data_IF_418853852099
#
_entry.id   IF_418853852099
#
_cell.length_a   1.000
_cell.length_b   1.000
_cell.length_c   1.000
_cell.angle_alpha   90.00
_cell.angle_beta   90.00
_cell.angle_gamma   90.00
#
_symmetry.space_group_name_H-M   'P 1'
#
loop_
_entity.id
_entity.type
_entity.pdbx_description
1 polymer ?
#
# COMPACT_ATOMS: atom_id res chain seq x y z
N UNK A 1 19.20 15.50 -4.05
CA UNK A 1 19.26 13.98 -3.74
C UNK A 1 18.42 13.97 -2.43
N UNK A 2 16.61 12.63 -2.46
CA UNK A 2 15.44 12.65 -1.92
C UNK A 2 16.35 11.87 -0.69
N UNK A 3 16.46 12.20 0.71
CA UNK A 3 16.54 11.40 2.21
C UNK A 3 16.00 10.65 2.76
N UNK A 4 16.18 9.38 2.47
CA UNK A 4 14.98 8.40 3.16
C UNK A 4 15.08 8.16 4.45
N UNK A 5 15.99 8.33 4.90
CA UNK A 5 16.19 8.13 6.29
C UNK A 5 15.48 9.47 7.35
N UNK A 6 15.38 10.73 6.81
CA UNK A 6 14.99 12.17 6.44
C UNK A 6 13.85 11.75 6.40
N UNK A 7 13.14 11.16 5.68
CA UNK A 7 11.80 11.54 5.82
C UNK A 7 10.82 10.59 6.65
N UNK A 8 11.77 9.09 6.84
CA UNK A 8 11.31 8.30 7.75
C UNK A 8 11.29 8.90 9.00
N UNK A 9 12.41 9.44 9.78
CA UNK A 9 12.14 10.65 10.78
C UNK A 9 11.37 11.66 11.37
N UNK A 10 11.08 12.49 9.99
CA UNK A 10 10.13 12.83 10.03
C UNK A 10 8.74 12.55 10.18
N UNK A 11 8.14 11.63 9.56
CA UNK A 11 7.10 10.67 9.98
C UNK A 11 7.01 10.11 11.57
N UNK A 12 8.52 9.85 11.58
CA UNK A 12 8.06 9.57 13.10
C UNK A 12 7.49 10.41 13.96
N UNK A 13 8.13 11.33 13.82
CA UNK A 13 7.92 12.62 14.51
C UNK A 13 6.56 13.33 14.26
N UNK A 14 5.91 13.75 13.25
CA UNK A 14 4.43 13.63 12.91
C UNK A 14 3.40 12.75 13.19
N UNK A 15 4.20 11.78 13.50
CA UNK A 15 3.16 10.20 13.95
C UNK A 15 2.89 10.64 15.55
N UNK A 16 3.72 11.51 15.95
CA UNK A 16 3.52 12.00 17.61
C UNK A 16 2.71 13.07 17.57
N UNK A 17 2.15 13.56 16.97
CA UNK A 17 0.82 14.54 16.86
C UNK A 17 -0.23 14.41 17.20
N UNK A 18 -1.10 15.09 17.56
CA UNK A 18 -2.72 15.54 18.26
C UNK A 18 -3.07 14.56 16.69
N UNK A 19 -2.80 14.98 15.55
CA UNK A 19 -3.43 14.76 14.52
C UNK A 19 -2.83 13.75 13.30
N UNK A 20 -2.03 12.84 13.95
CA UNK A 20 -0.88 12.22 13.93
C UNK A 20 -1.20 11.83 12.20
N UNK A 21 -2.44 11.24 11.63
CA UNK A 21 -2.88 10.78 10.12
C UNK A 21 -2.26 12.64 9.33
N UNK A 22 -2.65 13.19 9.76
CA UNK A 22 -3.09 14.57 8.94
C UNK A 22 -1.65 15.33 9.00
N UNK A 23 -0.75 15.09 9.74
CA UNK A 23 0.34 15.53 9.97
C UNK A 23 1.36 14.73 9.11
N UNK A 24 1.21 13.26 9.08
CA UNK A 24 1.62 12.16 8.45
C UNK A 24 1.40 12.58 7.19
N UNK A 25 0.55 12.65 6.72
CA UNK A 25 -0.09 12.55 4.98
C UNK A 25 1.00 13.81 4.25
N UNK A 26 0.82 14.94 5.23
CA UNK A 26 1.76 16.69 4.66
C UNK A 26 3.01 16.12 4.45
N UNK A 27 3.91 15.13 5.12
CA UNK A 27 5.18 14.72 5.02
C UNK A 27 5.41 13.82 3.66
N UNK A 28 4.04 12.84 3.55
CA UNK A 28 4.07 12.00 2.75
C UNK A 28 3.99 12.73 1.39
N UNK A 29 3.13 13.65 1.57
CA UNK A 29 2.45 14.86 0.40
C UNK A 29 3.46 15.52 -0.35
N UNK A 30 4.41 16.03 0.51
CA UNK A 30 5.87 16.41 -0.03
C UNK A 30 7.19 15.46 -0.60
N UNK A 31 7.04 13.89 -0.30
CA UNK A 31 7.93 13.28 -0.56
C UNK A 31 7.09 13.25 -2.08
N UNK A 32 6.38 12.98 -2.31
CA UNK A 32 5.42 11.95 -3.54
C UNK A 32 5.34 13.10 -4.48
N UNK A 33 5.80 14.97 -4.41
CA UNK A 33 6.06 15.40 -5.07
C UNK A 33 7.12 15.60 -5.73
N UNK A 34 7.89 14.84 -5.33
CA UNK A 34 9.26 14.38 -5.73
C UNK A 34 9.96 13.09 -6.63
N UNK A 35 8.97 12.47 -7.17
CA UNK A 35 8.42 11.23 -7.63
C UNK A 35 9.92 10.40 -8.05
N UNK A 36 10.59 11.27 -8.98
CA UNK A 36 11.73 10.82 -9.25
C UNK A 36 12.75 10.75 -8.61
N UNK A 37 13.08 11.69 -7.53
CA UNK A 37 14.02 11.69 -6.45
C UNK A 37 14.01 10.49 -5.41
N UNK A 38 12.45 10.37 -4.85
CA UNK A 38 11.65 9.44 -4.33
C UNK A 38 12.33 7.99 -4.88
N UNK A 39 11.95 7.69 -5.84
CA UNK A 39 11.96 6.68 -6.79
C UNK A 39 13.49 6.38 -6.52
N UNK A 40 14.88 7.23 -6.91
CA UNK A 40 16.15 6.97 -6.93
C UNK A 40 16.53 6.63 -5.97
N UNK A 41 16.09 7.13 -4.13
CA UNK A 41 16.52 7.09 -3.44
C UNK A 41 16.03 5.72 -2.95
N UNK A 42 14.58 4.89 -3.28
CA UNK A 42 13.89 3.63 -3.11
C UNK A 42 14.43 2.67 -4.05
N UNK A 43 15.12 3.37 -4.76
CA UNK A 43 15.57 1.88 -6.33
C UNK A 43 14.51 1.67 -7.15
N UNK A 44 14.69 1.19 -8.23
CA UNK A 44 14.01 0.81 -9.29
C UNK A 44 12.97 -0.36 -8.75
N UNK A 45 12.22 -0.38 -9.12
CA UNK A 45 11.36 -1.51 -8.56
C UNK A 45 11.59 -2.81 -9.85
N UNK A 46 12.04 -4.01 -9.60
CA UNK A 46 12.49 -4.69 -10.43
C UNK A 46 11.27 -6.64 -10.00
N UNK A 47 10.68 -6.36 -8.83
CA UNK A 47 9.83 -7.14 -8.31
C UNK A 47 8.80 -7.15 -7.02
N UNK A 48 7.93 -7.41 -7.15
CA UNK A 48 6.70 -6.84 -6.41
C UNK A 48 7.41 -7.26 -4.98
N UNK A 49 6.57 -6.70 -3.99
CA UNK A 49 7.20 -7.21 -2.88
C UNK A 49 6.87 -5.50 -1.61
N UNK A 50 7.02 -5.89 -0.77
CA UNK A 50 6.96 -4.66 0.66
C UNK A 50 8.47 -4.72 0.96
N UNK A 51 9.07 -3.69 0.96
CA UNK A 51 10.03 -3.17 1.85
C UNK A 51 10.01 -2.42 3.05
N UNK A 52 10.45 -3.28 4.07
CA UNK A 52 9.63 -1.98 5.26
C UNK A 52 11.08 -1.26 5.63
N UNK A 53 10.31 0.14 5.94
CA UNK A 53 11.44 1.44 6.10
C UNK A 53 11.43 1.69 7.02
N UNK A 54 10.16 2.17 8.21
CA UNK A 54 10.27 1.53 9.25
C UNK A 54 9.29 0.96 10.04
N UNK A 55 9.31 0.56 10.99
CA UNK A 55 8.18 -0.61 11.86
C UNK A 55 8.59 -0.46 13.62
N UNK A 56 7.56 -0.01 13.96
CA UNK A 56 7.10 0.26 15.84
C UNK A 56 5.70 -0.02 16.04
N UNK A 57 5.62 0.02 17.57
CA UNK A 57 4.37 -0.34 17.62
C UNK A 57 3.36 0.53 17.20
N UNK A 58 3.71 2.30 17.02
CA UNK A 58 2.61 3.32 16.50
C UNK A 58 3.05 3.39 15.55
N UNK A 59 3.83 3.32 14.54
CA UNK A 59 4.13 3.17 13.03
C UNK A 59 4.87 2.45 12.56
N UNK A 60 3.87 2.04 10.96
CA UNK A 60 4.97 0.97 9.90
C UNK A 60 4.96 1.63 9.06
N UNK A 61 5.97 2.05 7.96
CA UNK A 61 6.43 2.32 7.17
C UNK A 61 7.21 1.68 5.76
N UNK A 62 6.63 1.17 4.59
CA UNK A 62 7.02 0.61 3.58
C UNK A 62 6.57 1.11 2.43
N UNK A 63 8.12 0.69 1.36
CA UNK A 63 8.03 1.17 0.36
C UNK A 63 6.76 -0.44 -0.61
N UNK A 64 5.90 -0.17 -1.26
CA UNK A 64 5.16 -1.54 -1.87
C UNK A 64 5.18 -1.46 -3.36
N UNK A 65 5.74 -2.12 -4.24
CA UNK A 65 5.79 -2.22 -5.21
C UNK A 65 5.05 -3.48 -6.01
N UNK A 66 4.02 -3.29 -6.89
CA UNK A 66 3.20 -4.23 -7.81
C UNK A 66 3.64 -4.07 -9.26
N UNK A 67 3.90 -5.17 -9.49
CA UNK A 67 3.91 -5.68 -11.13
C UNK A 67 2.88 -5.03 -12.29
N UNK A 68 3.24 -5.39 -13.27
CA UNK A 68 1.79 -5.21 -14.50
C UNK A 68 1.05 -6.45 -13.87
N UNK A 69 -0.07 -5.43 -13.74
CA UNK A 69 -1.74 -6.25 -14.07
C UNK A 69 -1.94 -7.46 -12.57
N UNK A 70 -1.29 -6.58 -11.49
CA UNK A 70 -1.48 -7.66 -9.95
C UNK A 70 -2.28 -7.01 -9.47
N UNK A 71 -3.24 -7.81 -8.70
CA UNK A 71 -4.26 -7.72 -7.91
C UNK A 71 -4.04 -7.99 -6.74
N UNK A 72 -4.85 -7.26 -5.60
CA UNK A 72 -4.90 -7.71 -3.99
C UNK A 72 -6.36 -7.80 -3.59
N UNK A 73 -6.88 -8.76 -2.93
CA UNK A 73 -8.16 -8.79 -2.58
C UNK A 73 -8.78 -8.31 -1.96
N UNK A 74 -10.02 -7.90 -1.80
CA UNK A 74 -10.47 -6.91 -0.32
C UNK A 74 -10.08 -7.26 0.99
N UNK A 75 -9.67 -6.14 1.88
CA UNK A 75 -8.68 -6.22 2.52
C UNK A 75 -9.26 -5.01 3.72
N UNK A 76 -8.47 -5.33 5.40
CA UNK A 76 -8.47 -4.19 5.93
C UNK A 76 -7.31 -3.86 6.49
N UNK A 77 -7.25 -2.91 7.26
CA UNK A 77 -5.89 -1.98 8.10
C UNK A 77 -6.04 -2.11 9.81
N UNK A 78 -7.21 -1.92 10.14
CA UNK A 78 -7.91 -1.89 11.64
C UNK A 78 -6.99 -0.33 12.25
N UNK A 79 -6.18 -0.11 11.10
CA UNK A 79 -5.64 1.47 11.39
C UNK A 79 -5.42 2.05 10.88
N UNK A 80 -5.61 3.69 10.52
CA UNK A 80 -5.32 4.58 9.28
C UNK A 80 -4.26 4.12 8.83
N UNK A 81 -4.30 4.67 7.54
CA UNK A 81 -3.34 4.43 5.91
C UNK A 81 -3.21 5.70 5.45
N UNK A 82 -2.15 5.66 5.15
CA UNK A 82 -2.02 6.99 3.74
C UNK A 82 -0.90 5.70 2.69
N UNK A 83 -1.29 6.38 1.48
CA UNK A 83 -0.71 5.49 0.23
C UNK A 83 0.17 6.86 -0.83
N UNK A 84 0.86 6.95 -0.63
CA UNK A 84 1.70 7.79 -1.38
C UNK A 84 2.41 7.39 -3.08
N UNK A 85 2.14 7.52 -4.06
CA UNK A 85 2.09 7.27 -5.25
C UNK A 85 3.69 7.77 -5.70
N UNK A 86 4.73 6.93 -5.89
CA UNK A 86 6.07 7.76 -6.92
C UNK A 86 6.65 6.90 -7.79
N UNK A 87 6.04 6.19 -8.26
CA UNK A 87 5.90 5.41 -9.69
C UNK A 87 4.86 4.77 -10.36
N UNK A 88 4.03 4.85 -11.29
CA UNK A 88 3.15 3.81 -11.99
C UNK A 88 1.53 4.55 -11.52
N UNK A 89 0.63 3.65 -10.97
CA UNK A 89 -0.95 3.82 -11.07
C UNK A 89 -1.36 2.77 -10.09
N UNK A 90 -1.69 3.19 -9.21
CA UNK A 90 -2.58 2.11 -8.06
C UNK A 90 -3.99 2.64 -8.57
N UNK A 91 -4.65 1.22 -8.59
CA UNK A 91 -6.28 1.63 -8.15
C UNK A 91 -7.08 0.80 -7.02
N UNK A 92 -7.96 1.39 -6.50
CA UNK A 92 -8.43 1.18 -5.25
C UNK A 92 -9.84 1.06 -5.69
N UNK A 93 -10.21 -0.45 -5.26
CA UNK A 93 -11.93 -0.44 -4.90
C UNK A 93 -12.58 -0.07 -3.32
N UNK A 94 -13.19 0.37 -3.01
CA UNK A 94 -13.35 0.48 -1.84
C UNK A 94 -14.21 -0.06 -1.59
N UNK A 95 -14.46 -1.06 -0.69
CA UNK A 95 -16.07 -2.17 -0.12
C UNK A 95 -16.55 -1.93 1.39
N UNK A 96 -17.62 -2.18 1.17
CA UNK A 96 -18.19 -2.29 2.52
C UNK A 96 -18.65 -3.42 2.97
N UNK A 97 -19.28 -4.12 4.35
CA UNK A 97 -19.70 -5.07 4.57
C UNK A 97 -21.33 -5.02 4.39
N UNK A 98 -21.83 -6.00 3.89
CA UNK A 98 -23.26 -6.92 3.25
C UNK A 98 -23.31 -7.94 4.00
N UNK A 99 -24.62 -8.30 3.90
CA UNK A 99 -25.20 -9.55 4.63
C UNK A 99 -24.74 -11.22 3.18
N UNK A 100 -23.95 -10.36 2.08
CA UNK A 100 -23.50 -11.39 1.19
C UNK A 100 -21.96 -11.42 1.18
N UNK A 101 -20.98 -10.77 2.21
CA UNK A 101 -19.55 -10.31 2.59
C UNK A 101 -19.38 -8.88 2.10
N UNK A 102 -19.13 -8.71 1.35
CA UNK A 102 -18.68 -7.28 1.10
C UNK A 102 -19.16 -6.97 0.00
N UNK A 103 -19.47 -5.96 -0.40
CA UNK A 103 -19.97 -5.23 -1.83
C UNK A 103 -19.14 -4.10 -2.15
N UNK A 104 -18.77 -3.77 -3.64
CA UNK A 104 -17.93 -2.58 -3.61
C UNK A 104 -19.02 -1.21 -3.89
N UNK A 105 -18.95 -0.06 -3.35
CA UNK A 105 -19.41 1.63 -3.24
C UNK A 105 -18.60 2.47 -3.81
N UNK A 106 -17.29 2.42 -4.14
CA UNK A 106 -16.50 3.33 -4.80
C UNK A 106 -15.29 2.75 -5.12
N UNK A 107 -14.81 3.55 -6.02
CA UNK A 107 -13.04 4.04 -6.54
C UNK A 107 -12.53 4.85 -6.83
N UNK A 108 -11.08 4.94 -6.25
CA UNK A 108 -10.07 5.66 -6.84
C UNK A 108 -8.95 4.93 -7.22
N UNK A 109 -8.22 6.05 -8.30
CA UNK A 109 -7.09 5.86 -8.94
C UNK A 109 -6.00 6.90 -8.35
N UNK A 110 -5.06 6.51 -7.67
CA UNK A 110 -4.02 6.83 -7.57
C UNK A 110 -3.00 7.15 -8.47
N UNK A 111 -2.31 8.25 -8.71
CA UNK A 111 -1.12 8.54 -10.04
C UNK A 111 -0.03 9.04 -8.97
N UNK A 112 1.51 9.25 -9.93
CA UNK A 112 1.95 9.62 -9.21
C UNK A 112 2.12 11.07 -8.57
N UNK A 113 2.55 11.09 -7.24
CA UNK A 113 2.60 12.27 -6.43
C UNK A 113 0.84 12.50 -6.06
N UNK A 114 -0.03 11.92 -6.23
CA UNK A 114 -1.25 11.56 -5.15
C UNK A 114 -0.98 10.75 -3.73
N UNK A 115 -1.88 11.37 -3.11
CA UNK A 115 -1.85 10.54 -1.50
C UNK A 115 -3.34 10.31 -1.75
N UNK A 116 -3.64 8.91 -0.90
CA UNK A 116 -5.09 8.42 -0.69
C UNK A 116 -5.07 8.49 1.37
N UNK A 117 -6.16 8.88 1.76
CA UNK A 117 -5.94 8.71 3.12
C UNK A 117 -7.09 7.74 3.22
N UNK A 118 -6.95 6.37 4.17
CA UNK A 118 -7.65 5.41 4.51
C UNK A 118 -7.98 5.51 6.11
N UNK A 119 -9.02 5.69 6.68
CA UNK A 119 -9.63 5.21 7.84
C UNK A 119 -9.63 3.64 8.34
N UNK A 120 -9.31 3.96 9.45
CA UNK A 120 -8.98 2.34 9.87
C UNK A 120 -10.37 1.01 10.17
N UNK A 121 -11.38 1.70 9.72
CA UNK A 121 -12.51 1.04 8.81
C UNK A 121 -12.59 0.63 7.63
N UNK A 122 -11.58 1.31 6.65
CA UNK A 122 -11.29 1.12 5.41
C UNK A 122 -11.12 -0.26 4.88
N UNK A 123 -11.96 -0.78 4.29
CA UNK A 123 -11.86 -1.84 3.36
C UNK A 123 -11.80 -2.00 1.51
N UNK A 124 -10.23 -1.83 1.36
CA UNK A 124 -9.95 -1.85 -0.10
C UNK A 124 -9.33 -2.98 -0.85
N UNK A 125 -9.40 -3.02 -2.30
CA UNK A 125 -8.74 -3.76 -2.76
C UNK A 125 -7.58 -3.05 -3.78
N UNK A 126 -6.71 -3.67 -4.17
CA UNK A 126 -5.46 -2.98 -4.75
C UNK A 126 -5.52 -3.33 -6.16
N UNK A 127 -5.18 -2.38 -7.30
CA UNK A 127 -4.51 -2.92 -8.15
C UNK A 127 -3.98 -2.15 -9.37
N UNK A 128 -2.61 -2.70 -9.31
CA UNK A 128 -1.64 -2.02 -10.91
C UNK A 128 -2.39 -2.41 -12.03
N UNK A 129 -3.09 -1.10 -12.82
CA UNK A 129 -3.69 -1.69 -14.37
C UNK A 129 -2.88 -1.53 -15.32
N UNK A 130 -1.54 -1.27 -15.10
CA UNK A 130 -0.35 -1.13 -16.21
C UNK A 130 0.49 -1.90 -16.44
N UNK A 131 1.12 -2.25 -17.72
CA UNK A 131 2.10 -2.86 -17.82
C UNK A 131 3.25 -2.60 -17.57
N UNK A 132 3.47 -2.21 -16.68
CA UNK A 132 4.66 -1.47 -15.80
C UNK A 132 4.97 -1.72 -14.29
N UNK A 133 5.79 -1.38 -13.67
CA UNK A 133 5.62 -1.41 -12.22
C UNK A 133 5.01 -0.30 -11.70
N UNK A 134 4.14 -0.34 -10.63
CA UNK A 134 4.10 0.66 -9.91
C UNK A 134 4.76 0.78 -8.49
N UNK A 135 5.10 1.86 -7.72
CA UNK A 135 5.50 1.66 -6.51
C UNK A 135 5.29 2.93 -5.95
N UNK A 136 4.72 2.88 -4.66
CA UNK A 136 4.29 3.40 -3.23
C UNK A 136 4.69 3.60 -2.27
N UNK A 137 4.42 4.70 -1.22
CA UNK A 137 4.90 4.67 -0.40
C UNK A 137 3.77 4.44 0.77
N UNK A 138 3.80 3.41 1.87
CA UNK A 138 2.83 3.29 2.66
C UNK A 138 3.20 3.43 3.73
N UNK A 139 2.07 4.31 4.84
CA UNK A 139 2.52 4.25 6.36
C UNK A 139 0.94 3.94 7.02
N UNK A 140 1.03 3.36 7.99
CA UNK A 140 0.26 2.95 8.78
C UNK A 140 0.36 3.05 10.09
N UNK A 141 -1.03 3.43 10.74
CA UNK A 141 -0.66 4.41 12.25
C UNK A 141 -0.96 3.01 13.48
N UNK A 142 -0.18 2.52 13.73
CA UNK A 142 0.19 0.87 13.92
C UNK A 142 1.71 0.00 13.61
N UNK A 143 1.39 -0.86 14.48
CA UNK A 143 2.17 -2.58 14.01
C UNK A 143 1.41 -2.77 13.04
N UNK A 144 1.35 -3.32 11.84
CA UNK A 144 0.72 -3.70 10.42
C UNK A 144 0.92 -4.82 10.21
N UNK A 145 2.06 -5.59 10.84
CA UNK A 145 2.36 -6.82 10.91
C UNK A 145 2.13 -7.55 12.10
N UNK A 146 1.51 -6.93 13.26
CA UNK A 146 0.95 -7.55 14.38
C UNK A 146 -0.27 -7.41 14.57
N UNK A 147 -0.64 -6.37 13.93
CA UNK A 147 -2.58 -6.09 13.94
C UNK A 147 -3.44 -7.40 13.06
N UNK A 148 -4.10 -7.97 14.18
CA UNK A 148 -5.21 -8.45 13.62
C UNK A 148 -6.11 -8.04 12.90
N UNK A 149 -6.05 -8.35 11.79
CA UNK A 149 -6.88 -7.86 10.65
C UNK A 149 -7.27 -8.93 9.49
N UNK A 150 -8.31 -8.31 8.97
CA UNK A 150 -9.35 -9.10 7.83
C UNK A 150 -9.04 -9.15 6.00
N UNK A 151 -8.77 -10.25 5.69
CA UNK A 151 -9.23 -10.13 4.05
C UNK A 151 -10.41 -10.74 3.62
N UNK A 152 -10.83 -10.69 2.88
CA UNK A 152 -11.90 -11.62 1.84
C UNK A 152 -11.71 -12.13 0.64
N UNK A 153 -12.20 -13.17 0.54
CA UNK A 153 -11.69 -14.16 -0.38
C UNK A 153 -11.93 -13.11 -1.55
N UNK A 154 -11.21 -13.59 -2.97
CA UNK A 154 -12.21 -13.04 -3.63
C UNK A 154 -13.33 -13.60 -4.88
N UNK A 155 -13.71 -14.77 -4.85
CA UNK A 155 -14.67 -15.55 -5.37
C UNK A 155 -15.82 -15.56 -4.12
N UNK A 156 -15.36 -15.93 -3.18
CA UNK A 156 -16.59 -16.19 -2.19
C UNK A 156 -16.85 -14.98 -1.45
N UNK A 157 -16.31 -14.01 -1.44
CA UNK A 157 -16.54 -12.55 -0.47
C UNK A 157 -16.71 -12.74 1.16
N UNK A 158 -16.62 -13.92 1.08
CA UNK A 158 -16.59 -14.52 2.75
C UNK A 158 -15.05 -13.75 3.13
N UNK A 159 -15.47 -13.67 4.46
CA UNK A 159 -14.41 -12.21 5.27
C UNK A 159 -13.46 -13.48 6.00
N UNK A 160 -12.01 -13.29 6.08
CA UNK A 160 -11.25 -14.47 6.72
C UNK A 160 -10.06 -13.55 7.82
N UNK A 161 -9.86 -14.37 8.37
CA UNK A 161 -8.32 -13.53 9.16
C UNK A 161 -7.74 -13.46 8.23
N UNK A 162 -7.10 -12.20 7.99
CA UNK A 162 -5.65 -11.76 6.91
C UNK A 162 -4.12 -12.24 7.49
N UNK A 163 -4.33 -13.44 6.25
CA UNK A 163 -2.91 -14.31 6.45
C UNK A 163 -1.84 -13.82 5.39
N UNK A 164 -0.84 -13.40 6.21
CA UNK A 164 0.66 -12.97 5.60
C UNK A 164 1.21 -14.48 4.38
N UNK A 165 0.91 -15.87 4.39
CA UNK A 165 1.20 -16.23 3.65
C UNK A 165 0.70 -16.82 2.43
N UNK A 166 -0.72 -15.93 2.35
CA UNK A 166 -1.63 -16.58 1.58
C UNK A 166 -1.01 -14.71 0.50
N UNK A 167 -0.78 -13.63 1.78
CA UNK A 167 -0.75 -12.00 1.11
C UNK A 167 0.86 -12.46 0.19
N UNK A 168 2.10 -13.18 1.33
CA UNK A 168 3.34 -13.65 0.03
C UNK A 168 3.08 -14.24 -1.32
N UNK A 169 2.13 -15.20 -1.29
CA UNK A 169 1.97 -16.03 -2.69
C UNK A 169 1.73 -15.23 -3.92
N UNK A 170 0.67 -14.42 -3.08
CA UNK A 170 0.69 -13.38 -4.44
C UNK A 170 1.18 -12.79 -5.08
N UNK A 171 2.16 -12.12 -4.50
CA UNK A 171 3.47 -11.28 -4.53
C UNK A 171 4.35 -12.31 -5.30
N UNK A 172 4.37 -13.60 -4.88
CA UNK A 172 5.49 -14.74 -5.70
C UNK A 172 5.17 -14.88 -6.94
N UNK A 173 3.64 -15.42 -6.72
CA UNK A 173 2.87 -15.87 -8.18
C UNK A 173 2.66 -14.28 -9.30
N UNK A 174 2.71 -13.21 -9.00
CA UNK A 174 2.70 -12.56 -9.59
C UNK A 174 4.04 -11.80 -10.03
N UNK A 175 5.23 -12.07 -9.13
CA UNK A 175 6.44 -12.07 -9.62
C UNK A 175 6.97 -13.22 -11.10
N UNK A 176 6.23 -14.35 -10.53
CA UNK A 176 6.56 -15.44 -11.41
C UNK A 176 6.02 -14.98 -12.95
N UNK A 177 4.77 -15.04 -13.33
CA UNK A 177 4.25 -14.23 -14.14
C UNK A 177 5.25 -13.46 -15.05
N UNK A 178 5.46 -12.21 -14.24
CA UNK A 178 5.76 -11.11 -14.77
C UNK A 178 7.20 -11.77 -15.43
N UNK A 179 7.87 -12.65 -15.01
CA UNK A 179 9.16 -13.35 -15.40
C UNK A 179 9.25 -13.75 -16.63
N UNK A 180 7.91 -14.47 -16.51
CA UNK A 180 7.74 -15.56 -17.79
C UNK A 180 7.30 -14.59 -18.69
N UNK A 181 6.40 -13.68 -18.52
CA UNK A 181 6.46 -12.71 -19.57
C UNK A 181 7.41 -11.91 -20.52
N UNK A 182 8.07 -11.63 -19.76
CA UNK A 182 9.07 -11.01 -20.42
C UNK A 182 10.28 -12.08 -21.14
N UNK A 183 10.59 -13.61 -20.90
CA UNK A 183 11.06 -14.37 -21.74
C UNK A 183 10.25 -15.37 -22.67
N UNK A 184 9.02 -14.55 -22.96
CA UNK A 184 8.06 -15.15 -23.93
C UNK A 184 8.36 -14.50 -25.41
#
# INVERSE_FOLDING_TARGET
>A
MFDLERFVADCVTASAETDAQLAVREVLARAVREPRALLSAVGEPEQAGLRVLHRSASLTIFAATWTPAMNLMPHDHRMWALIGIYAGREDNIFWRRSSAGVSAYGAQALFEGDVAVLGADTIHSVTNPLERFTGGIHVYGGDFFATTRSQWNPETRVEEPSDGDVIRGIFERANERHRRTRNA
#
